data_IF_935669507188
#
_entry.id   IF_935669507188
#
_cell.length_a   1.000
_cell.length_b   1.000
_cell.length_c   1.000
_cell.angle_alpha   90.00
_cell.angle_beta   90.00
_cell.angle_gamma   90.00
#
_symmetry.space_group_name_H-M   'P 1'
#
loop_
_entity.id
_entity.type
_entity.pdbx_description
1 polymer ?
#
# COMPACT_ATOMS: atom_id res chain seq x y z
N UNK A 1 -18.07 -4.56 32.84
CA UNK A 1 -17.29 -4.41 31.68
C UNK A 1 -18.67 -3.92 30.98
N UNK A 2 -18.76 -2.85 30.57
CA UNK A 2 -18.54 -2.31 29.02
C UNK A 2 -19.86 -3.30 28.21
N UNK A 3 -21.24 -3.65 27.78
CA UNK A 3 -21.16 -4.68 26.40
C UNK A 3 -20.37 -5.01 25.50
N UNK A 4 -19.95 -5.91 24.46
CA UNK A 4 -19.71 -5.39 23.23
C UNK A 4 -20.32 -4.74 22.33
N UNK A 5 -21.87 -4.93 22.45
CA UNK A 5 -22.55 -3.53 22.15
C UNK A 5 -22.54 -1.81 22.20
N UNK A 6 -22.56 -2.23 23.35
CA UNK A 6 -22.42 -0.88 24.18
C UNK A 6 -20.94 0.13 23.57
N UNK A 7 -19.98 -1.04 23.50
CA UNK A 7 -18.72 -0.19 23.20
C UNK A 7 -18.55 0.04 21.54
N UNK A 8 -19.53 -1.18 20.54
CA UNK A 8 -19.65 -0.79 19.56
C UNK A 8 -20.45 0.65 19.31
N UNK A 9 -21.75 0.89 20.06
CA UNK A 9 -22.30 1.99 20.14
C UNK A 9 -21.39 3.06 20.28
N UNK A 10 -20.52 3.33 21.02
CA UNK A 10 -19.68 4.25 21.14
C UNK A 10 -18.78 4.84 19.88
N UNK A 11 -18.28 3.75 19.64
CA UNK A 11 -17.33 3.96 18.60
C UNK A 11 -17.88 4.45 17.29
N UNK A 12 -19.83 4.44 17.05
CA UNK A 12 -20.26 5.13 16.30
C UNK A 12 -20.17 6.21 16.32
N UNK A 13 -19.94 6.95 17.32
CA UNK A 13 -20.59 8.63 17.52
C UNK A 13 -19.44 9.54 17.63
N UNK A 14 -18.57 8.65 17.50
CA UNK A 14 -16.88 9.49 16.89
C UNK A 14 -17.35 10.47 15.84
N UNK A 15 -17.60 12.37 15.90
CA UNK A 15 -18.03 13.49 14.62
C UNK A 15 -16.46 13.97 14.62
N UNK A 16 -15.72 13.34 14.39
CA UNK A 16 -14.44 14.25 13.78
C UNK A 16 -13.99 13.44 12.77
N UNK A 17 -14.55 13.84 11.53
CA UNK A 17 -14.52 13.68 10.42
C UNK A 17 -13.21 14.28 9.31
N UNK A 18 -12.64 15.18 10.39
CA UNK A 18 -11.55 15.66 9.70
C UNK A 18 -10.50 15.01 8.83
N UNK A 19 -10.05 14.47 9.08
CA UNK A 19 -9.44 13.16 8.05
C UNK A 19 -9.99 12.61 7.49
N UNK A 20 -11.05 12.46 7.43
CA UNK A 20 -11.80 11.51 6.26
C UNK A 20 -11.85 12.42 5.30
N UNK A 21 -12.37 13.84 5.51
CA UNK A 21 -12.53 14.91 4.35
C UNK A 21 -11.20 15.37 3.62
N UNK A 22 -10.20 15.30 4.46
CA UNK A 22 -8.90 15.91 4.24
C UNK A 22 -8.35 14.51 2.70
N UNK A 23 -8.84 13.11 3.29
CA UNK A 23 -7.78 12.09 2.63
C UNK A 23 -9.28 12.39 1.24
N UNK A 24 -10.23 12.50 1.75
CA UNK A 24 -11.11 12.28 0.46
C UNK A 24 -11.28 13.31 -0.69
N UNK A 25 -10.19 14.13 -0.67
CA UNK A 25 -10.03 15.25 -1.59
C UNK A 25 -8.83 14.87 -2.36
N UNK A 26 -8.41 13.67 -2.07
CA UNK A 26 -7.31 13.21 -2.76
C UNK A 26 -6.69 11.97 -2.81
N UNK A 27 -7.75 10.68 -2.32
CA UNK A 27 -7.38 9.49 -2.28
C UNK A 27 -8.35 9.48 -3.63
N UNK A 28 -9.52 9.51 -4.05
CA UNK A 28 -9.82 9.26 -5.47
C UNK A 28 -8.75 9.46 -6.89
N UNK A 29 -8.34 10.86 -6.66
CA UNK A 29 -7.23 11.71 -7.52
C UNK A 29 -6.08 10.19 -7.75
N UNK A 30 -5.33 9.81 -6.48
CA UNK A 30 -4.68 8.75 -6.34
C UNK A 30 -4.68 7.48 -7.18
N UNK A 31 -6.05 7.19 -6.82
CA UNK A 31 -6.78 5.62 -7.43
C UNK A 31 -6.49 5.77 -8.89
N UNK A 32 -7.32 7.20 -9.61
CA UNK A 32 -7.38 7.24 -11.16
C UNK A 32 -5.89 7.18 -11.81
N UNK A 33 -5.08 7.72 -10.83
CA UNK A 33 -3.77 7.76 -11.41
C UNK A 33 -3.01 6.69 -11.25
N UNK A 34 -3.16 5.43 -10.18
CA UNK A 34 -2.66 4.36 -10.18
C UNK A 34 -3.56 3.58 -11.14
N UNK A 35 -4.57 3.67 -11.29
CA UNK A 35 -5.46 3.24 -12.73
C UNK A 35 -4.59 3.00 -14.66
N UNK A 36 -4.38 4.71 -14.56
CA UNK A 36 -3.59 4.82 -15.70
C UNK A 36 -2.44 4.07 -15.52
N UNK A 37 -1.41 3.93 -14.76
CA UNK A 37 -0.36 3.78 -14.65
C UNK A 37 -0.65 1.69 -14.95
N UNK A 38 -1.76 1.11 -14.49
CA UNK A 38 -1.86 -0.27 -14.31
C UNK A 38 -1.82 -0.84 -15.68
N UNK A 39 -2.69 0.28 -16.74
CA UNK A 39 -2.67 0.14 -17.78
C UNK A 39 -1.77 0.64 -18.79
N UNK A 40 -0.71 1.27 -18.49
CA UNK A 40 0.57 1.50 -19.03
C UNK A 40 1.16 0.33 -18.98
N UNK A 41 1.18 -0.25 -17.85
CA UNK A 41 2.12 -1.27 -17.37
C UNK A 41 1.56 -2.69 -18.17
N UNK A 42 0.34 -3.02 -18.46
CA UNK A 42 -0.53 -3.77 -19.26
C UNK A 42 -0.24 -3.93 -20.54
N UNK A 43 -0.39 -2.73 -21.18
CA UNK A 43 0.28 -2.09 -22.75
C UNK A 43 1.28 -2.91 -22.56
N UNK A 44 2.54 -1.99 -22.46
CA UNK A 44 3.58 -2.93 -22.29
C UNK A 44 3.91 -4.51 -21.92
N UNK A 45 3.41 -4.91 -20.96
CA UNK A 45 3.33 -6.04 -20.68
C UNK A 45 2.69 -7.65 -22.11
N UNK A 46 1.87 -6.49 -22.61
CA UNK A 46 1.18 -7.06 -23.70
C UNK A 46 2.27 -7.56 -25.38
N UNK A 47 3.36 -5.76 -25.19
CA UNK A 47 4.16 -5.95 -26.45
C UNK A 47 5.13 -6.48 -26.44
N UNK A 48 6.04 -6.53 -24.93
CA UNK A 48 7.07 -6.48 -24.49
C UNK A 48 6.94 -8.09 -23.87
N UNK A 49 5.93 -8.37 -23.59
CA UNK A 49 6.14 -10.00 -22.57
C UNK A 49 6.30 -9.84 -21.21
N UNK A 50 6.82 -10.60 -20.79
CA UNK A 50 7.51 -10.74 -19.15
C UNK A 50 8.93 -10.56 -19.26
N UNK A 51 9.10 -8.81 -18.27
CA UNK A 51 10.35 -8.35 -18.46
C UNK A 51 10.53 -7.29 -17.37
N UNK A 52 11.60 -6.97 -16.44
CA UNK A 52 12.31 -6.76 -15.56
C UNK A 52 11.75 -5.25 -15.01
N UNK A 53 11.44 -4.14 -16.24
CA UNK A 53 10.71 -3.26 -16.14
C UNK A 53 9.25 -3.45 -15.39
N UNK A 54 8.19 -4.28 -16.41
CA UNK A 54 7.01 -3.87 -16.03
C UNK A 54 7.01 -4.75 -14.47
N UNK A 55 7.70 -5.61 -14.72
CA UNK A 55 7.45 -6.23 -12.70
C UNK A 55 7.48 -4.95 -11.38
N UNK A 56 8.76 -4.57 -11.79
CA UNK A 56 9.42 -3.43 -10.90
C UNK A 56 8.34 -2.75 -10.56
N UNK A 57 7.51 -1.97 -12.23
CA UNK A 57 6.53 -1.03 -11.93
C UNK A 57 5.07 -1.79 -11.19
N UNK A 58 4.85 -3.06 -11.74
CA UNK A 58 3.94 -3.53 -10.90
C UNK A 58 4.46 -3.86 -9.77
N UNK A 59 5.08 -4.17 -8.94
CA UNK A 59 5.63 -4.24 -7.86
C UNK A 59 5.29 -3.05 -6.48
N UNK A 60 5.51 -2.21 -7.41
CA UNK A 60 5.60 -0.55 -7.21
C UNK A 60 4.11 -0.15 -6.87
N UNK A 61 3.26 -0.54 -7.94
CA UNK A 61 1.75 -0.50 -7.92
C UNK A 61 1.44 -1.08 -6.80
N UNK A 62 1.86 -2.14 -6.68
CA UNK A 62 1.18 -3.21 -4.90
C UNK A 62 1.32 -2.16 -4.05
N UNK A 63 2.43 -1.99 -4.11
CA UNK A 63 2.68 -1.38 -2.46
C UNK A 63 2.10 -0.17 -2.44
N UNK A 64 2.01 0.66 -3.43
CA UNK A 64 1.54 1.84 -3.50
C UNK A 64 -0.30 2.07 -3.55
N UNK A 65 -1.24 0.52 -3.86
CA UNK A 65 -2.44 0.96 -3.95
C UNK A 65 -3.02 0.07 -2.47
N UNK A 66 -1.74 -0.37 -1.34
CA UNK A 66 -1.78 -1.15 -0.28
C UNK A 66 -1.65 0.09 0.67
N UNK A 67 -0.97 1.41 0.26
CA UNK A 67 -0.67 2.32 0.92
C UNK A 67 -2.14 3.16 1.15
N UNK A 68 -2.68 3.45 -0.03
CA UNK A 68 -3.78 4.17 -0.16
C UNK A 68 -4.68 3.04 0.21
N UNK A 69 -5.07 1.99 0.37
CA UNK A 69 -6.22 1.28 1.79
C UNK A 69 -5.78 1.58 2.54
N UNK A 70 -4.77 1.15 3.40
CA UNK A 70 -4.82 1.79 4.48
C UNK A 70 -4.53 2.95 5.44
N UNK A 71 -4.15 3.78 3.95
CA UNK A 71 -4.87 5.27 3.93
C UNK A 71 -6.71 5.74 3.94
N UNK A 72 -6.88 4.34 3.31
CA UNK A 72 -8.42 5.01 3.90
C UNK A 72 -9.14 4.14 4.98
N UNK A 73 -8.57 2.81 5.35
CA UNK A 73 -8.82 2.30 6.82
C UNK A 73 -8.49 3.36 7.89
N UNK A 74 -7.41 3.95 8.44
CA UNK A 74 -6.88 5.02 9.42
C UNK A 74 -8.50 6.06 9.39
N UNK A 75 -8.99 6.35 8.39
CA UNK A 75 -10.25 7.83 8.52
C UNK A 75 -11.22 7.14 8.26
N UNK A 76 -11.70 5.42 8.27
CA UNK A 76 -12.81 4.64 8.56
C UNK A 76 -12.91 4.24 8.99
N UNK A 77 -11.78 3.32 10.25
CA UNK A 77 -12.22 2.72 10.75
C UNK A 77 -11.46 3.24 12.34
N UNK A 78 -11.98 2.50 13.22
CA UNK A 78 -11.97 2.95 14.98
C UNK A 78 -10.84 1.72 15.50
N UNK A 79 -10.17 2.12 16.44
CA UNK A 79 -10.02 0.92 17.19
C UNK A 79 -9.86 1.32 19.02
N UNK A 80 -10.13 0.71 20.03
CA UNK A 80 -9.81 0.71 21.58
C UNK A 80 -8.83 1.26 22.12
N UNK A 81 -8.67 2.36 22.84
CA UNK A 81 -7.36 2.74 23.50
C UNK A 81 -7.45 1.53 24.70
N UNK A 82 -6.23 1.56 25.27
CA UNK A 82 -6.30 1.05 26.33
C UNK A 82 -7.03 1.49 28.05
N UNK A 83 -7.30 2.64 27.88
CA UNK A 83 -8.40 3.53 28.55
C UNK A 83 -9.60 3.70 28.19
N UNK A 84 -10.00 2.36 26.95
CA UNK A 84 -11.40 1.89 26.59
C UNK A 84 -12.16 3.53 26.13
N UNK A 85 -11.62 4.59 25.41
CA UNK A 85 -11.58 5.41 24.71
C UNK A 85 -11.50 5.15 23.11
N UNK A 86 -12.22 5.55 22.42
CA UNK A 86 -12.20 5.16 21.05
C UNK A 86 -11.70 6.55 20.31
N UNK A 87 -10.85 5.95 19.26
CA UNK A 87 -9.66 6.86 18.59
C UNK A 87 -9.48 6.26 17.37
N UNK A 88 -8.93 7.30 16.44
CA UNK A 88 -8.66 6.84 14.93
C UNK A 88 -7.49 5.82 15.47
N UNK A 89 -7.25 4.68 14.71
CA UNK A 89 -6.21 3.75 14.24
C UNK A 89 -4.65 4.99 13.97
N UNK A 90 -3.52 4.87 14.87
CA UNK A 90 -2.49 5.10 14.42
C UNK A 90 -2.49 4.64 13.48
N UNK A 91 -1.05 5.55 13.01
CA UNK A 91 -0.65 5.11 11.55
C UNK A 91 0.49 3.62 11.83
N UNK A 92 0.89 3.33 12.93
CA UNK A 92 1.54 2.10 13.15
C UNK A 92 0.43 0.48 13.29
N UNK A 93 -0.73 0.94 14.00
CA UNK A 93 -1.74 0.32 13.84
C UNK A 93 -2.37 -0.54 12.59
N UNK A 94 -2.45 1.11 11.70
CA UNK A 94 -3.01 0.39 10.15
C UNK A 94 -1.59 -0.20 9.60
N UNK A 95 -0.45 0.33 9.50
CA UNK A 95 0.63 -0.59 8.96
C UNK A 95 0.96 -2.21 9.61
N UNK A 96 0.90 -2.11 11.10
CA UNK A 96 0.65 -4.05 11.22
C UNK A 96 -0.35 -4.55 10.47
N UNK A 97 -1.40 -4.02 9.53
CA UNK A 97 -2.11 -5.11 8.66
C UNK A 97 -1.76 -5.14 7.22
N UNK A 98 -0.51 -4.25 7.18
CA UNK A 98 -0.01 -4.45 5.63
C UNK A 98 0.77 -5.87 5.71
N UNK A 99 1.64 -6.21 6.52
CA UNK A 99 1.81 -6.98 6.61
C UNK A 99 1.52 -8.40 6.50
N UNK A 100 0.31 -8.69 6.95
CA UNK A 100 -0.55 -9.76 7.20
C UNK A 100 -0.45 -10.21 8.46
N UNK A 101 0.31 -10.05 9.40
CA UNK A 101 0.92 -10.53 10.99
C UNK A 101 -0.43 -10.89 11.77
N UNK A 102 -0.85 -11.50 12.61
CA UNK A 102 -1.86 -11.38 13.59
C UNK A 102 -2.06 -10.31 14.44
N UNK A 103 -2.89 -9.52 13.80
CA UNK A 103 -3.07 -7.93 14.61
C UNK A 103 -3.90 -8.49 16.07
N UNK A 104 -3.16 -7.83 16.94
CA UNK A 104 -4.03 -8.51 18.39
C UNK A 104 -5.06 -7.21 18.84
N UNK A 105 -5.41 -6.06 18.16
CA UNK A 105 -6.30 -5.23 17.92
C UNK A 105 -7.52 -5.14 16.85
N UNK A 106 -8.41 -5.17 17.27
CA UNK A 106 -9.40 -4.95 16.39
C UNK A 106 -10.10 -3.38 15.82
N UNK A 107 -10.16 -3.96 14.46
CA UNK A 107 -10.50 -2.45 13.47
C UNK A 107 -11.99 -2.70 13.63
N UNK A 108 -12.57 -1.19 13.69
CA UNK A 108 -14.25 -0.87 13.99
C UNK A 108 -14.75 -0.08 13.10
N UNK A 109 -15.23 -0.48 11.73
CA UNK A 109 -15.87 0.47 11.09
C UNK A 109 -16.71 1.35 11.86
N UNK A 110 -16.20 3.00 11.50
CA UNK A 110 -17.00 4.03 11.87
C UNK A 110 -18.54 4.19 11.14
N UNK A 111 -19.08 4.85 11.71
CA UNK A 111 -20.64 5.86 10.95
C UNK A 111 -20.43 6.81 10.49
N UNK A 112 -20.29 6.33 9.29
CA UNK A 112 -19.82 8.10 8.50
C UNK A 112 -21.21 8.65 8.03
N UNK A 113 -21.47 10.11 7.94
CA UNK A 113 -22.68 10.73 7.05
C UNK A 113 -22.82 10.23 6.16
N UNK A 114 -23.91 10.18 5.97
CA UNK A 114 -24.54 9.54 4.40
C UNK A 114 -23.67 9.71 2.89
N UNK A 115 -23.20 10.94 3.21
CA UNK A 115 -22.49 11.72 1.78
C UNK A 115 -20.75 11.37 2.39
N UNK A 116 -20.37 10.99 2.95
CA UNK A 116 -18.91 10.54 3.13
C UNK A 116 -18.92 8.95 3.79
N UNK A 117 -20.24 8.35 3.74
CA UNK A 117 -20.28 6.81 3.50
C UNK A 117 -20.54 6.61 1.82
N UNK A 118 -21.01 7.88 1.13
CA UNK A 118 -21.73 7.28 -0.40
C UNK A 118 -20.14 7.14 -1.16
N UNK A 119 -19.67 8.63 -0.99
CA UNK A 119 -18.07 8.56 -1.49
C UNK A 119 -17.06 7.14 -0.61
N UNK A 120 -17.02 6.76 0.41
CA UNK A 120 -16.45 5.89 0.83
C UNK A 120 -16.71 4.57 0.13
N UNK A 121 -17.71 4.14 -0.12
CA UNK A 121 -18.36 2.92 -0.85
C UNK A 121 -17.78 3.34 -2.77
N UNK A 122 -17.69 4.25 -3.02
CA UNK A 122 -17.25 4.37 -4.32
C UNK A 122 -15.99 4.26 -4.29
N UNK A 123 -15.07 4.81 -3.53
CA UNK A 123 -13.54 4.50 -3.20
C UNK A 123 -13.08 3.26 -3.33
N UNK A 124 -13.96 2.09 -2.47
CA UNK A 124 -13.73 0.68 -1.90
C UNK A 124 -13.96 0.37 -3.08
N UNK A 125 -15.30 0.30 -4.24
CA UNK A 125 -15.67 -0.20 -4.94
C UNK A 125 -14.60 0.32 -6.18
N UNK A 126 -13.97 0.95 -6.17
CA UNK A 126 -12.44 1.49 -7.26
C UNK A 126 -11.66 0.69 -6.69
N UNK A 127 -11.08 0.79 -5.58
CA UNK A 127 -9.93 0.06 -5.16
C UNK A 127 -9.92 -1.67 -5.16
N UNK A 128 -11.30 -2.45 -5.33
CA UNK A 128 -11.54 -3.56 -6.05
C UNK A 128 -11.60 -3.70 -6.96
N UNK A 129 -12.35 -2.74 -8.05
CA UNK A 129 -11.89 -2.86 -9.04
C UNK A 129 -10.24 -2.90 -9.85
N UNK A 130 -9.83 -2.13 -8.85
CA UNK A 130 -8.26 -1.98 -9.67
C UNK A 130 -7.04 -2.72 -9.03
N UNK A 131 -7.73 -3.97 -8.27
CA UNK A 131 -6.96 -4.93 -7.17
C UNK A 131 -7.76 -6.03 -8.06
N UNK A 132 -8.67 -6.22 -8.90
CA UNK A 132 -9.29 -7.11 -10.00
C UNK A 132 -8.57 -7.53 -11.06
N UNK A 133 -7.83 -5.90 -11.80
CA UNK A 133 -7.55 -5.89 -12.87
C UNK A 133 -5.92 -6.59 -12.67
N UNK A 134 -5.52 -6.02 -11.30
CA UNK A 134 -4.40 -6.88 -10.99
C UNK A 134 -3.94 -8.25 -11.12
N UNK A 135 -4.75 -9.11 -10.37
CA UNK A 135 -5.21 -10.64 -10.33
C UNK A 135 -4.34 -11.51 -11.63
N UNK A 136 -4.60 -10.88 -12.86
CA UNK A 136 -3.77 -11.32 -14.15
C UNK A 136 -2.56 -11.06 -13.75
N UNK A 137 -2.23 -10.66 -13.65
CA UNK A 137 -0.85 -9.96 -13.53
C UNK A 137 0.42 -10.89 -12.77
N UNK A 138 -0.83 -10.52 -11.22
CA UNK A 138 -0.15 -11.54 -10.13
C UNK A 138 0.15 -12.78 -10.32
N UNK A 139 -0.45 -13.69 -11.11
CA UNK A 139 -0.80 -15.24 -11.44
C UNK A 139 0.62 -15.29 -12.33
N UNK A 140 0.62 -14.12 -13.20
CA UNK A 140 1.41 -14.62 -14.46
C UNK A 140 3.25 -14.22 -13.81
N UNK A 141 3.28 -13.40 -12.60
CA UNK A 141 3.93 -13.12 -12.08
C UNK A 141 4.42 -14.06 -11.05
N UNK A 142 3.65 -15.01 -10.13
CA UNK A 142 3.99 -16.10 -9.38
C UNK A 142 4.66 -17.44 -10.38
N UNK A 143 3.67 -17.49 -11.65
CA UNK A 143 4.09 -18.43 -12.30
C UNK A 143 5.61 -18.48 -12.77
N UNK A 144 6.20 -17.41 -12.91
CA UNK A 144 7.83 -16.86 -13.22
C UNK A 144 8.40 -16.92 -12.01
N UNK A 145 8.50 -16.17 -11.04
CA UNK A 145 9.00 -15.87 -10.04
C UNK A 145 8.62 -16.14 -8.65
N UNK A 146 8.13 -17.13 -7.87
CA UNK A 146 7.50 -17.21 -7.14
C UNK A 146 6.40 -16.69 -6.11
N UNK A 147 5.89 -16.81 -5.16
CA UNK A 147 5.39 -16.44 -3.99
C UNK A 147 5.44 -15.05 -3.91
N UNK A 148 4.40 -14.51 -4.77
CA UNK A 148 4.18 -12.76 -4.61
C UNK A 148 4.01 -11.80 -3.61
N UNK A 149 3.01 -13.19 -2.60
CA UNK A 149 2.49 -12.49 -1.46
C UNK A 149 3.70 -12.34 -0.01
N UNK A 150 4.35 -13.51 -0.03
CA UNK A 150 5.57 -13.51 0.65
C UNK A 150 6.44 -12.52 0.71
N UNK A 151 6.73 -12.37 -0.88
CA UNK A 151 8.09 -11.02 -1.14
C UNK A 151 7.16 -9.56 -0.88
N UNK A 152 6.32 -9.63 -1.17
CA UNK A 152 5.29 -8.49 -1.25
C UNK A 152 5.26 -7.86 0.33
N UNK A 153 4.92 -8.85 1.59
CA UNK A 153 5.37 -8.84 2.61
C UNK A 153 5.95 -8.21 3.74
N UNK A 154 7.49 -8.58 3.01
CA UNK A 154 8.88 -8.71 3.49
C UNK A 154 9.00 -7.34 2.96
N UNK A 155 8.68 -6.81 1.88
CA UNK A 155 9.34 -5.35 1.07
C UNK A 155 8.44 -4.42 1.94
N UNK A 156 6.91 -4.42 2.00
CA UNK A 156 6.26 -4.32 2.62
C UNK A 156 6.70 -3.86 4.22
N UNK A 157 7.15 -4.19 4.61
CA UNK A 157 8.24 -4.35 5.87
C UNK A 157 8.73 -3.37 5.84
N UNK A 158 10.13 -3.51 5.08
CA UNK A 158 11.18 -2.94 5.43
C UNK A 158 10.51 -1.40 4.57
N UNK A 159 9.71 -1.49 3.69
CA UNK A 159 9.50 0.23 3.46
C UNK A 159 8.84 1.10 4.61
N UNK A 160 7.95 -0.18 5.50
CA UNK A 160 7.98 1.13 7.10
C UNK A 160 8.82 0.73 7.90
N UNK A 161 9.48 -0.13 8.12
CA UNK A 161 10.77 0.60 9.46
C UNK A 161 11.98 1.29 9.23
N UNK A 162 12.30 1.74 7.44
CA UNK A 162 12.62 2.66 6.94
C UNK A 162 12.49 3.98 6.99
N UNK A 163 10.94 3.78 6.82
CA UNK A 163 10.01 5.43 6.59
C UNK A 163 9.11 5.63 7.65
N UNK A 164 9.20 6.23 8.94
CA UNK A 164 8.44 7.17 9.94
C UNK A 164 7.56 7.72 9.08
N UNK A 165 6.08 7.35 9.30
CA UNK A 165 4.41 8.38 9.25
C UNK A 165 4.45 8.36 6.98
N UNK A 166 5.30 7.27 6.52
CA UNK A 166 4.71 6.88 5.50
C UNK A 166 2.91 6.99 4.68
N UNK A 167 2.64 6.80 5.80
CA UNK A 167 0.99 6.88 5.14
C UNK A 167 0.07 8.43 5.98
N UNK A 168 1.23 9.10 6.24
CA UNK A 168 1.08 10.64 5.99
C UNK A 168 1.48 11.25 5.07
N UNK A 169 2.48 10.93 4.48
CA UNK A 169 3.58 11.33 3.53
C UNK A 169 3.14 11.06 1.84
N UNK A 170 2.36 9.97 1.70
CA UNK A 170 1.81 9.84 0.41
C UNK A 170 1.05 10.68 -0.22
N UNK A 171 0.64 11.45 0.80
CA UNK A 171 -0.05 13.19 0.11
C UNK A 171 0.79 14.49 -0.47
N UNK A 172 2.23 13.98 -0.04
CA UNK A 172 2.65 14.66 -1.01
C UNK A 172 3.19 14.31 -2.27
N UNK A 173 3.03 15.03 -3.07
CA UNK A 173 3.34 14.26 -4.66
C UNK A 173 5.04 13.95 -4.80
N UNK A 174 5.93 15.22 -4.15
CA UNK A 174 7.49 14.62 -4.97
C UNK A 174 7.56 13.32 -3.79
N UNK A 175 6.99 13.55 -2.54
CA UNK A 175 7.47 11.50 -1.70
C UNK A 175 6.64 10.84 -2.99
N UNK A 176 5.48 10.76 -2.87
CA UNK A 176 4.43 9.65 -3.75
C UNK A 176 4.97 9.10 -4.72
N UNK A 177 5.22 9.88 -5.50
CA UNK A 177 6.12 9.49 -7.28
C UNK A 177 7.46 9.49 -7.22
N UNK A 178 8.02 10.25 -6.41
CA UNK A 178 9.57 9.96 -6.81
C UNK A 178 10.31 9.22 -5.44
N UNK A 179 10.32 9.52 -4.18
CA UNK A 179 10.77 9.48 -2.91
C UNK A 179 10.30 7.44 -2.72
N UNK A 180 9.01 7.55 -2.84
CA UNK A 180 8.23 5.91 -2.68
C UNK A 180 8.97 5.25 -3.40
N UNK A 181 8.90 4.76 -4.68
CA UNK A 181 9.52 4.52 -5.47
C UNK A 181 10.99 3.83 -4.69
N UNK A 182 11.73 4.79 -4.42
CA UNK A 182 13.56 4.98 -4.36
C UNK A 182 13.12 3.99 -2.95
N UNK A 183 12.21 4.02 -1.86
CA UNK A 183 12.15 3.59 -0.86
C UNK A 183 11.85 2.09 -1.33
N UNK A 184 11.25 1.79 -2.10
CA UNK A 184 10.44 0.28 -2.17
C UNK A 184 11.72 -0.51 -3.05
N UNK A 185 12.09 0.15 -4.21
CA UNK A 185 13.61 -0.02 -4.64
C UNK A 185 14.52 -0.94 -3.50
N UNK A 186 15.06 0.25 -2.61
CA UNK A 186 15.80 -0.28 -1.19
C UNK A 186 15.56 -1.31 -0.50
N UNK A 187 13.97 -1.06 -0.67
CA UNK A 187 13.56 -2.28 0.17
C UNK A 187 13.26 -3.78 -0.42
N UNK A 188 13.49 -3.96 -1.34
CA UNK A 188 13.95 -5.17 -2.33
C UNK A 188 15.43 -5.35 -2.47
N UNK A 189 15.85 -3.93 -2.42
CA UNK A 189 17.54 -4.69 -2.31
C UNK A 189 17.88 -4.93 -0.69
N UNK A 190 17.43 -4.53 0.08
CA UNK A 190 18.12 -4.81 1.86
C UNK A 190 17.22 -6.23 1.89
N UNK A 191 15.86 -6.64 1.11
CA UNK A 191 15.72 -7.64 1.61
C UNK A 191 16.31 -8.55 0.83
N UNK A 192 17.05 -8.86 -0.57
CA UNK A 192 17.78 -9.57 -0.93
C UNK A 192 19.14 -9.58 -0.32
N UNK A 193 19.97 -8.83 -0.14
CA UNK A 193 21.29 -7.76 1.00
C UNK A 193 21.18 -9.04 1.65
N UNK A 194 19.92 -8.96 2.83
CA UNK A 194 20.03 -9.35 4.17
C UNK A 194 19.38 -11.08 3.80
N UNK A 195 19.17 -11.41 3.21
CA UNK A 195 18.42 -12.91 2.82
C UNK A 195 17.10 -12.61 3.42
N UNK A 196 16.43 -11.77 3.69
CA UNK A 196 14.90 -12.17 4.10
C UNK A 196 13.90 -12.64 3.72
N UNK A 197 14.29 -13.11 2.17
CA UNK A 197 13.39 -14.08 2.07
C UNK A 197 14.13 -14.61 0.98
N UNK A 198 13.57 -15.90 0.44
CA UNK A 198 14.28 -16.37 -0.34
C UNK A 198 13.38 -17.06 -1.89
N UNK A 199 12.72 -15.95 -2.47
CA UNK A 199 11.96 -15.95 -3.70
C UNK A 199 12.39 -15.56 -4.90
N UNK A 200 12.71 -15.99 -6.58
CA UNK A 200 13.39 -15.29 -7.35
C UNK A 200 12.71 -14.10 -7.76
N UNK A 201 11.89 -13.94 -7.16
CA UNK A 201 11.23 -12.20 -7.49
C UNK A 201 12.02 -11.24 -7.14
N UNK A 202 12.41 -11.36 -5.53
CA UNK A 202 13.13 -10.61 -4.99
C UNK A 202 15.24 -10.32 -5.49
N UNK A 203 15.15 -11.55 -6.02
CA UNK A 203 16.59 -11.67 -6.84
C UNK A 203 16.39 -10.99 -8.62
N UNK A 204 15.17 -11.22 -9.03
CA UNK A 204 14.81 -10.61 -10.08
C UNK A 204 14.75 -8.84 -10.34
N UNK A 205 13.82 -8.49 -8.93
CA UNK A 205 13.99 -7.19 -8.72
C UNK A 205 15.29 -6.69 -8.55
N UNK A 206 16.00 -7.23 -7.70
CA UNK A 206 17.39 -6.45 -7.48
C UNK A 206 18.61 -7.01 -8.64
N UNK A 207 18.40 -7.55 -9.38
CA UNK A 207 19.06 -6.99 -10.53
C UNK A 207 18.71 -6.21 -11.52
N UNK A 208 17.28 -5.66 -11.83
CA UNK A 208 16.66 -4.51 -12.14
C UNK A 208 17.74 -3.37 -11.25
N UNK A 209 17.26 -3.07 -9.70
CA UNK A 209 17.94 -2.23 -9.26
C UNK A 209 19.13 -1.82 -9.20
N UNK A 210 20.19 -3.09 -8.77
CA UNK A 210 21.64 -2.93 -9.25
C UNK A 210 22.10 -2.54 -11.14
N UNK A 211 21.17 -2.71 -12.11
CA UNK A 211 21.53 -2.66 -13.21
C UNK A 211 21.09 -0.71 -13.40
N UNK A 212 20.20 -0.80 -13.33
CA UNK A 212 19.30 0.57 -13.00
C UNK A 212 20.49 2.15 -12.58
N UNK A 213 20.77 1.56 -11.37
CA UNK A 213 21.41 2.62 -10.67
C UNK A 213 23.27 2.64 -11.34
N UNK A 214 23.48 1.09 -11.31
CA UNK A 214 24.88 1.43 -12.20
C UNK A 214 25.08 2.39 -13.58
N UNK A 215 23.80 2.26 -14.42
CA UNK A 215 23.82 2.88 -15.27
C UNK A 215 23.37 4.37 -15.05
N UNK A 216 22.72 5.10 -14.04
CA UNK A 216 22.69 6.10 -13.89
C UNK A 216 23.75 6.78 -12.74
N UNK A 217 24.30 5.92 -12.80
CA UNK A 217 25.91 6.23 -11.62
C UNK A 217 27.26 6.43 -13.08
N UNK A 218 26.88 5.88 -13.91
CA UNK A 218 28.00 5.98 -15.30
C UNK A 218 28.09 7.15 -15.61
N UNK A 219 26.36 7.40 -15.95
CA UNK A 219 26.15 8.68 -16.95
C UNK A 219 26.26 9.71 -15.96
N UNK A 220 26.27 9.93 -14.66
CA UNK A 220 26.68 11.07 -13.94
C UNK A 220 28.61 11.21 -14.21
N UNK A 221 29.02 9.72 -14.29
CA UNK A 221 30.62 9.88 -14.27
C UNK A 221 31.76 10.20 -15.77
N UNK A 222 30.89 10.79 -16.95
CA UNK A 222 30.66 11.66 -18.09
C UNK A 222 31.06 13.10 -17.78
#
# INVERSE_FOLDING_TARGET
>A
MKSYKETKEELLKATDYRSFTYRMTRIPGMIEDQSKKLDDILAQFKEEGFNHLSVVELCRAFIRIDLIRLSLMQCTHGVMAADKKVQYPTELEVLERFTLEKITQDFYPLDLPKDLEDKNQEIREQLVKLTKELEPILRLVEQNTGDMNETLKVVATQVQKNNNHVLSKIYDDVFYTTVLDYNIDNAFETAWKDNLIQSPLVSFYSMFTLSFYDDMFKDQLV
#
